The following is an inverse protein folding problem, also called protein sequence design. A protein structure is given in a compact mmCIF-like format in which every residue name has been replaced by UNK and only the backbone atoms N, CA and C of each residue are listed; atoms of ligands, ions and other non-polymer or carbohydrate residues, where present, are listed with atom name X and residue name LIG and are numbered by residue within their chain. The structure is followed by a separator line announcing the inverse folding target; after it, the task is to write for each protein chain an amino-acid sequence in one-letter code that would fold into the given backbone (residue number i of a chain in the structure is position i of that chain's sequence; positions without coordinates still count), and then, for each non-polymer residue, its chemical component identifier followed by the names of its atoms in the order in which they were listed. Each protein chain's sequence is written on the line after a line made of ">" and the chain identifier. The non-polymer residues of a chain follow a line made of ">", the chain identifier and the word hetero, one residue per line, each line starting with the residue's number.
data_IF_438374601540
#
_entry.id   IF_438374601540
#
_cell.length_a   1.000
_cell.length_b   1.000
_cell.length_c   1.000
_cell.angle_alpha   90.00
_cell.angle_beta   90.00
_cell.angle_gamma   90.00
#
_symmetry.space_group_name_H-M   'P 1'
#
loop_
_entity.id
_entity.type
_entity.pdbx_description
1 polymer ?
#
# COMPACT_ATOMS: atom_id res chain seq x y z
N UNK A 1 -16.28 -5.37 15.30
CA UNK A 1 -17.74 -5.97 15.21
C UNK A 1 -18.48 -6.60 14.26
N UNK A 2 -19.19 -7.25 14.78
CA UNK A 2 -20.00 -8.08 13.57
C UNK A 2 -21.26 -7.81 13.24
N UNK A 3 -21.47 -7.49 12.12
CA UNK A 3 -22.82 -6.57 12.11
C UNK A 3 -23.60 -8.04 11.35
N UNK A 4 -24.83 -8.99 11.85
CA UNK A 4 -25.38 -9.76 11.14
C UNK A 4 -26.42 -9.07 10.68
N UNK A 5 -26.84 -9.35 8.92
CA UNK A 5 -28.15 -8.91 8.49
C UNK A 5 -29.56 -9.78 9.41
N UNK A 6 -30.29 -8.72 9.21
CA UNK A 6 -31.28 -9.36 10.34
C UNK A 6 -31.94 -10.90 9.59
N UNK A 7 -31.68 -10.93 8.19
CA UNK A 7 -32.53 -12.07 7.41
C UNK A 7 -31.18 -13.13 6.93
N UNK A 8 -30.34 -12.91 6.66
CA UNK A 8 -29.17 -14.15 6.01
C UNK A 8 -28.08 -15.17 7.10
N UNK A 9 -27.85 -15.92 6.87
CA UNK A 9 -26.92 -16.57 7.11
C UNK A 9 -25.34 -15.77 7.27
N UNK A 10 -25.04 -15.07 7.00
CA UNK A 10 -23.59 -14.53 6.75
C UNK A 10 -23.31 -12.82 7.41
N UNK A 11 -22.74 -13.04 8.87
CA UNK A 11 -22.61 -11.89 9.44
C UNK A 11 -21.48 -10.86 8.71
N UNK A 12 -21.22 -9.96 8.36
CA UNK A 12 -20.33 -9.09 7.97
C UNK A 12 -19.21 -8.57 8.94
N UNK A 13 -17.86 -8.89 8.91
CA UNK A 13 -17.33 -7.73 10.22
C UNK A 13 -16.20 -6.92 9.33
N UNK A 14 -17.05 -5.82 9.28
CA UNK A 14 -16.73 -4.52 8.72
C UNK A 14 -15.04 -3.95 9.00
N UNK A 15 -14.66 -4.63 10.04
CA UNK A 15 -13.27 -4.12 10.57
C UNK A 15 -12.65 -5.33 9.63
N UNK A 16 -12.83 -6.15 9.04
CA UNK A 16 -11.92 -7.11 8.53
C UNK A 16 -12.52 -7.47 7.07
N UNK A 17 -13.33 -7.11 6.66
CA UNK A 17 -13.84 -7.08 5.30
C UNK A 17 -12.87 -6.35 4.13
N UNK A 18 -12.17 -6.62 3.27
CA UNK A 18 -11.57 -5.92 2.05
C UNK A 18 -12.69 -4.92 1.92
N UNK A 19 -12.35 -3.48 1.61
CA UNK A 19 -13.22 -2.68 1.01
C UNK A 19 -11.99 -1.30 0.19
N UNK A 20 -12.17 -0.88 -0.97
CA UNK A 20 -11.36 -0.21 -1.48
C UNK A 20 -10.86 1.36 -0.49
N UNK A 21 -10.13 1.48 -0.19
CA UNK A 21 -9.66 2.55 0.90
C UNK A 21 -9.23 3.84 0.50
N UNK A 22 -9.64 4.35 -0.75
CA UNK A 22 -9.51 5.58 -1.44
C UNK A 22 -8.35 6.22 -1.48
N UNK A 23 -8.54 7.34 -1.41
CA UNK A 23 -6.80 8.46 -0.52
C UNK A 23 -6.44 8.22 0.04
N UNK A 24 -7.04 6.96 1.47
CA UNK A 24 -6.02 6.70 2.23
C UNK A 24 -4.63 5.70 2.10
N UNK A 25 -4.42 5.76 1.67
CA UNK A 25 -3.15 5.24 0.85
C UNK A 25 -2.33 6.71 0.70
N UNK A 26 -2.45 7.34 0.05
CA UNK A 26 -1.33 8.49 -0.23
C UNK A 26 -0.25 8.88 0.39
N UNK A 27 -0.58 8.87 2.02
CA UNK A 27 0.12 9.16 2.71
C UNK A 27 2.02 8.48 2.94
N UNK A 28 1.18 7.06 2.68
CA UNK A 28 2.17 6.13 2.58
C UNK A 28 3.49 6.23 0.83
N UNK A 29 2.84 6.47 0.23
CA UNK A 29 3.60 6.66 -1.44
C UNK A 29 3.91 7.98 -1.52
N UNK A 30 3.31 9.00 -0.81
CA UNK A 30 4.04 10.60 -0.37
C UNK A 30 5.27 10.17 0.63
N UNK A 31 5.28 9.22 1.56
CA UNK A 31 6.20 9.41 2.06
C UNK A 31 7.66 8.37 1.69
N UNK A 32 7.13 7.12 0.99
CA UNK A 32 8.35 6.66 0.01
C UNK A 32 8.64 7.38 -0.84
N UNK A 33 8.26 8.72 -1.25
CA UNK A 33 8.93 9.60 -2.27
C UNK A 33 10.02 10.60 -1.69
N UNK A 34 9.40 10.58 -0.55
CA UNK A 34 10.75 11.33 0.83
C UNK A 34 11.37 10.34 1.29
N UNK A 35 11.34 9.57 1.58
CA UNK A 35 12.61 8.80 2.14
C UNK A 35 13.30 8.13 0.69
N UNK A 36 13.21 8.19 -0.38
CA UNK A 36 13.59 6.98 -1.30
C UNK A 36 14.15 8.09 -2.38
N UNK A 37 13.34 8.91 -3.20
CA UNK A 37 13.79 9.92 -4.14
C UNK A 37 14.06 11.35 -3.49
N UNK A 38 13.74 11.49 -2.02
CA UNK A 38 14.61 12.94 -1.70
C UNK A 38 13.55 13.74 -1.69
N UNK A 39 12.29 13.50 -1.93
CA UNK A 39 10.92 14.53 -2.34
C UNK A 39 10.78 15.47 -0.92
N UNK A 40 11.27 16.44 -0.83
CA UNK A 40 10.93 17.48 0.06
C UNK A 40 9.42 17.96 0.34
N UNK A 41 8.53 18.95 1.01
CA UNK A 41 7.32 19.24 0.99
C UNK A 41 6.99 20.37 -0.01
N UNK A 42 8.08 20.87 -0.41
CA UNK A 42 7.94 21.79 -1.50
C UNK A 42 8.66 21.48 -2.90
N UNK A 43 8.42 20.24 -3.02
CA UNK A 43 8.48 19.27 -4.20
C UNK A 43 7.47 19.95 -4.92
N UNK A 44 8.19 20.56 -6.31
CA UNK A 44 6.48 20.68 -7.41
C UNK A 44 6.24 19.19 -8.30
N UNK A 45 4.76 19.20 -8.36
CA UNK A 45 4.28 18.06 -9.34
C UNK A 45 3.37 19.22 -9.85
N UNK A 46 3.33 18.82 -11.09
CA UNK A 46 2.31 18.87 -11.90
C UNK A 46 0.85 18.53 -12.02
N UNK A 47 -0.03 19.00 -11.47
CA UNK A 47 -1.85 18.72 -11.88
C UNK A 47 -2.27 18.98 -12.89
N UNK A 48 -1.71 18.80 -13.68
CA UNK A 48 -2.11 18.54 -15.07
C UNK A 48 -3.18 17.43 -15.71
N UNK A 49 -3.84 17.57 -17.21
CA UNK A 49 -4.73 16.38 -17.54
C UNK A 49 -3.74 15.37 -17.60
N UNK A 50 -4.11 13.84 -16.92
CA UNK A 50 -3.43 13.29 -16.90
C UNK A 50 -4.71 11.79 -17.48
N UNK A 51 -3.48 10.85 -18.90
CA UNK A 51 -4.89 10.55 -19.07
C UNK A 51 -4.00 8.90 -19.82
N UNK A 52 -3.97 7.68 -18.90
CA UNK A 52 -3.17 6.79 -19.19
C UNK A 52 -3.94 5.51 -19.69
N UNK A 53 -3.48 4.38 -20.24
CA UNK A 53 -4.16 3.28 -20.81
C UNK A 53 -4.27 2.06 -19.79
N UNK A 54 -5.43 1.69 -18.94
CA UNK A 54 -5.30 0.75 -18.38
C UNK A 54 -6.34 0.02 -18.88
N UNK A 55 -5.68 -1.12 -18.52
CA UNK A 55 -5.91 -2.69 -19.00
C UNK A 55 -7.07 -2.63 -20.60
N UNK A 56 -8.04 -2.18 -20.73
CA UNK A 56 -9.07 -2.24 -22.15
C UNK A 56 -8.63 -1.16 -22.06
N UNK A 57 -8.89 0.25 -21.76
CA UNK A 57 -9.18 1.30 -22.26
C UNK A 57 -8.46 2.81 -21.33
N UNK A 58 -8.38 3.91 -22.01
CA UNK A 58 -8.09 4.96 -21.92
C UNK A 58 -8.75 6.01 -20.46
N UNK A 59 -8.32 5.49 -19.10
CA UNK A 59 -8.51 6.26 -17.66
C UNK A 59 -7.94 7.53 -17.86
N UNK A 60 -8.91 8.66 -17.44
CA UNK A 60 -8.77 9.68 -17.12
C UNK A 60 -8.89 10.42 -16.00
N UNK A 61 -7.88 10.44 -15.10
CA UNK A 61 -7.84 10.71 -13.58
C UNK A 61 -8.02 11.95 -13.16
N UNK A 62 -9.19 12.82 -12.47
CA UNK A 62 -9.84 14.07 -12.14
C UNK A 62 -9.74 13.59 -10.87
N UNK A 63 -9.27 15.51 -10.47
CA UNK A 63 -9.21 15.82 -8.55
C UNK A 63 -10.86 15.56 -8.21
N UNK A 64 -11.16 15.66 -7.16
CA UNK A 64 -12.00 15.62 -6.85
C UNK A 64 -13.42 16.92 -7.09
N UNK A 65 -12.43 17.78 -6.79
CA UNK A 65 -12.92 19.09 -7.69
C UNK A 65 -13.65 18.95 -9.17
N UNK A 66 -12.67 18.14 -10.06
CA UNK A 66 -12.72 18.42 -11.20
C UNK A 66 -11.44 19.25 -12.22
N UNK A 67 -11.12 20.09 -11.06
CA UNK A 67 -10.34 21.30 -11.26
C UNK A 67 -9.09 20.45 -11.66
N UNK A 68 -7.71 21.19 -12.22
CA UNK A 68 -6.22 21.05 -12.69
C UNK A 68 -5.54 22.56 -11.78
N UNK A 69 -4.97 22.19 -10.61
CA UNK A 69 -4.67 23.44 -10.19
C UNK A 69 -3.13 24.17 -10.71
N UNK A 70 -2.71 22.66 -11.73
CA UNK A 70 -1.39 23.21 -12.23
C UNK A 70 0.26 23.20 -11.36
N UNK A 71 1.09 23.63 -11.37
CA UNK A 71 2.21 23.56 -10.40
C UNK A 71 1.77 23.78 -9.23
N UNK A 72 1.64 22.53 -8.32
CA UNK A 72 1.45 22.56 -7.21
C UNK A 72 2.81 21.88 -6.01
N UNK A 73 2.80 22.00 -4.73
CA UNK A 73 3.42 21.55 -4.04
C UNK A 73 3.56 19.70 -3.19
N UNK A 74 4.01 19.11 -2.82
CA UNK A 74 4.11 17.77 -2.42
C UNK A 74 2.86 17.84 -1.13
N UNK A 75 3.51 18.95 -0.38
CA UNK A 75 2.94 19.52 0.50
C UNK A 75 1.01 19.76 0.11
N UNK A 76 0.80 20.52 -0.61
CA UNK A 76 -0.62 21.49 -0.89
C UNK A 76 -1.25 19.95 -1.67
N UNK A 77 -0.56 18.88 -2.22
CA UNK A 77 -1.21 17.86 -2.87
C UNK A 77 -1.41 16.72 -2.06
N UNK A 78 -0.56 16.69 -1.07
CA UNK A 78 -0.96 15.57 0.15
C UNK A 78 -2.04 16.09 0.77
N UNK A 79 -2.09 17.32 1.17
CA UNK A 79 -3.20 18.09 2.44
C UNK A 79 -4.44 18.34 1.50
N UNK A 80 -4.57 18.62 0.13
CA UNK A 80 -6.10 18.75 -0.55
C UNK A 80 -6.49 17.46 -1.33
N UNK A 81 -5.35 16.30 -1.25
CA UNK A 81 -5.88 14.91 -1.62
C UNK A 81 -5.90 14.84 -2.95
N UNK A 82 -4.98 15.80 -3.97
CA UNK A 82 -5.00 15.88 -5.08
C UNK A 82 -4.97 14.43 -5.63
N UNK A 83 -5.67 13.93 -6.91
CA UNK A 83 -5.54 12.74 -7.73
C UNK A 83 -4.48 12.26 -8.06
N UNK A 84 -4.25 13.72 -9.22
CA UNK A 84 -3.20 13.49 -10.63
C UNK A 84 -1.61 13.31 -9.11
N UNK A 85 -1.35 14.33 -8.74
CA UNK A 85 -0.11 14.29 -8.07
C UNK A 85 0.61 13.07 -7.13
N UNK A 86 -0.86 12.72 -6.60
CA UNK A 86 -0.64 11.43 -6.08
C UNK A 86 -0.21 9.65 -6.93
N UNK A 87 -0.88 9.85 -7.97
CA UNK A 87 -0.35 9.14 -9.55
C UNK A 87 0.69 9.21 -9.94
N UNK A 88 1.08 10.54 -10.51
CA UNK A 88 2.74 11.06 -11.04
C UNK A 88 3.31 10.29 -9.52
N UNK A 89 3.09 10.90 -8.47
CA UNK A 89 4.27 10.28 -7.05
C UNK A 89 4.00 8.62 -7.32
N UNK A 90 3.32 7.54 -7.35
CA UNK A 90 3.26 6.03 -7.40
C UNK A 90 4.02 6.12 -8.67
N UNK A 91 3.98 6.58 -9.72
CA UNK A 91 4.50 6.19 -10.97
C UNK A 91 5.60 6.19 -10.62
N UNK A 92 6.70 7.39 -9.62
CA UNK A 92 7.73 8.00 -9.62
C UNK A 92 8.63 7.01 -8.68
N UNK A 93 7.60 6.48 -7.59
CA UNK A 93 8.19 5.78 -6.66
C UNK A 93 8.18 4.30 -6.96
N UNK A 94 7.71 3.49 -8.15
CA UNK A 94 7.16 2.30 -8.68
C UNK A 94 6.10 1.77 -7.54
N UNK A 95 5.41 0.90 -8.55
CA UNK A 95 3.93 0.31 -7.67
C UNK A 95 4.96 -0.89 -6.99
N UNK A 96 6.20 -1.82 -7.45
CA UNK A 96 6.69 -2.83 -6.61
C UNK A 96 7.27 -2.73 -5.16
N UNK A 97 7.61 -0.89 -4.84
CA UNK A 97 7.90 -0.34 -3.84
C UNK A 97 7.10 -0.09 -2.83
N UNK A 98 5.86 0.25 -3.14
CA UNK A 98 4.44 0.28 -2.51
C UNK A 98 4.16 -0.43 -1.95
N UNK A 99 3.95 -1.80 -2.60
CA UNK A 99 3.38 -3.05 -2.62
C UNK A 99 4.64 -3.64 -1.38
N UNK A 100 6.04 -3.95 -1.54
CA UNK A 100 6.67 -4.13 -0.51
C UNK A 100 6.50 -2.91 0.58
N UNK A 101 6.21 -2.01 1.00
CA UNK A 101 5.84 -1.69 1.68
C UNK A 101 4.48 -1.77 2.95
N UNK A 102 3.56 -1.90 1.84
CA UNK A 102 2.22 -2.23 2.35
C UNK A 102 1.89 -3.45 2.65
N UNK A 103 2.65 -4.41 2.38
CA UNK A 103 3.57 -5.80 2.82
C UNK A 103 3.60 -5.69 4.24
N UNK A 104 4.98 -4.85 4.70
CA UNK A 104 6.05 -4.78 5.62
C UNK A 104 4.98 -4.09 6.80
N UNK A 105 3.98 -3.10 6.47
CA UNK A 105 2.67 -2.58 7.23
C UNK A 105 1.41 -3.79 6.98
N UNK A 106 1.76 -4.81 6.91
CA UNK A 106 0.64 -5.95 7.08
C UNK A 106 -0.38 -6.09 5.80
N UNK A 107 -0.68 -5.65 5.17
CA UNK A 107 -1.61 -4.93 4.24
C UNK A 107 -1.55 -6.77 3.68
N UNK A 108 -1.93 -7.39 3.94
CA UNK A 108 -2.16 -8.72 3.39
C UNK A 108 -3.41 -9.13 2.42
N UNK A 109 -3.78 -8.13 1.61
CA UNK A 109 -4.81 -7.97 1.04
C UNK A 109 -4.46 -7.60 -0.32
N UNK A 110 -3.20 -7.26 -0.56
CA UNK A 110 -2.70 -7.02 -1.95
C UNK A 110 -2.22 -8.41 -2.86
N UNK A 111 -2.93 -9.37 -3.01
CA UNK A 111 -2.09 -10.38 -3.33
C UNK A 111 -1.88 -11.23 -5.07
N UNK A 112 -2.26 -9.66 -5.49
CA UNK A 112 -1.68 -9.61 -6.80
C UNK A 112 -0.60 -8.71 -7.08
N UNK A 113 -0.19 -9.03 -8.70
CA UNK A 113 1.46 -8.14 -9.20
C UNK A 113 1.09 -7.02 -9.16
N UNK A 114 2.40 -6.44 -9.64
CA UNK A 114 2.85 -4.99 -9.72
C UNK A 114 1.70 -4.24 -10.65
N UNK A 115 1.82 -4.65 -11.97
CA UNK A 115 1.14 -4.62 -13.15
C UNK A 115 -0.68 -4.74 -12.92
N UNK A 116 -1.06 -5.51 -12.05
CA UNK A 116 -2.58 -5.70 -11.90
C UNK A 116 -3.07 -4.39 -11.40
N UNK A 117 -2.56 -3.95 -10.12
CA UNK A 117 -2.46 -2.66 -9.44
C UNK A 117 -2.40 -1.48 -10.25
N UNK A 118 -1.15 -1.43 -10.95
CA UNK A 118 -0.50 0.13 -11.48
C UNK A 118 -0.78 1.11 -10.41
N UNK A 119 -0.30 2.31 -11.09
CA UNK A 119 -0.10 3.26 -10.25
C UNK A 119 -1.27 3.89 -9.83
N UNK A 120 -2.48 3.54 -10.21
CA UNK A 120 -3.64 4.04 -9.23
C UNK A 120 -4.24 2.80 -8.03
N UNK A 121 -3.24 2.04 -7.60
CA UNK A 121 -3.19 1.55 -6.39
C UNK A 121 -3.28 2.86 -5.02
N UNK A 122 -2.49 3.88 -5.50
CA UNK A 122 -2.44 5.11 -4.76
C UNK A 122 -3.49 6.14 -4.16
N UNK A 123 -4.57 5.36 -4.72
CA UNK A 123 -6.25 6.04 -5.18
C UNK A 123 -7.12 4.39 -4.60
N UNK A 124 -6.27 4.11 -4.44
CA UNK A 124 -7.15 2.61 -3.65
C UNK A 124 -7.97 1.61 -4.63
N UNK A 125 -7.41 1.15 -5.86
CA UNK A 125 -7.39 0.22 -6.64
C UNK A 125 -6.56 -0.99 -5.63
N UNK A 126 -7.44 -1.52 -5.07
CA UNK A 126 -7.46 -2.91 -4.01
C UNK A 126 -7.93 -2.23 -2.82
N UNK A 127 -8.49 -3.94 -2.23
CA UNK A 127 -9.15 -3.69 -1.05
C UNK A 127 -8.27 -3.76 0.00
N UNK A 128 -8.23 -3.20 1.19
CA UNK A 128 -7.73 -3.03 2.31
C UNK A 128 -8.96 -3.40 3.30
N UNK A 129 -8.47 -3.91 4.81
CA UNK A 129 -9.13 -3.88 5.91
C UNK A 129 -8.88 -2.71 6.81
N UNK A 130 -9.94 -2.59 7.12
CA UNK A 130 -10.03 -1.14 8.16
C UNK A 130 -8.91 -1.50 9.04
N UNK A 131 -8.54 -2.19 9.87
CA UNK A 131 -7.60 -2.87 10.43
C UNK A 131 -6.29 -3.01 9.91
N UNK A 132 -6.27 -3.22 8.83
CA UNK A 132 -4.68 -2.36 8.38
C UNK A 132 -4.53 -1.04 8.17
N UNK A 133 -5.46 -0.74 7.97
CA UNK A 133 -5.28 1.00 8.23
C UNK A 133 -4.73 1.10 9.18
N UNK A 134 -5.61 0.91 9.81
CA UNK A 134 -5.24 1.65 11.76
C UNK A 134 -4.00 1.37 11.75
N UNK A 135 -3.78 -0.27 11.90
CA UNK A 135 -2.25 -0.19 12.03
C UNK A 135 -1.30 0.18 11.49
N UNK A 136 -1.66 0.35 9.77
CA UNK A 136 -0.70 1.68 8.84
C UNK A 136 -0.50 2.81 10.03
N UNK A 137 -1.42 3.78 10.12
CA UNK A 137 -1.66 5.06 10.42
C UNK A 137 -0.30 5.10 12.24
N UNK A 138 -0.76 3.64 12.51
CA UNK A 138 0.11 4.08 13.87
C UNK A 138 1.23 3.89 13.85
N UNK A 139 1.50 2.66 12.93
CA UNK A 139 3.06 2.98 12.17
C UNK A 139 3.77 4.41 12.31
N UNK A 140 3.09 5.49 11.42
CA UNK A 140 3.36 6.63 11.43
C UNK A 140 3.00 7.58 12.27
N UNK A 141 2.33 7.39 13.63
CA UNK A 141 1.73 7.82 14.79
C UNK A 141 3.24 7.65 15.46
N UNK A 142 3.94 5.97 15.05
CA UNK A 142 5.15 5.82 16.02
C UNK A 142 6.35 5.68 15.64
N UNK A 143 6.41 6.88 14.45
CA UNK A 143 7.75 6.98 13.97
C UNK A 143 8.00 6.60 12.91
N UNK A 144 7.49 6.03 12.03
CA UNK A 144 8.01 4.81 11.27
C UNK A 144 7.77 3.26 11.89
N UNK A 145 7.55 3.04 12.63
CA UNK A 145 8.03 1.45 13.27
C UNK A 145 6.70 0.87 13.47
N UNK A 146 6.36 -0.11 12.44
CA UNK A 146 5.03 -1.27 12.85
C UNK A 146 5.19 -2.04 13.71
N UNK A 147 4.14 -2.58 14.60
CA UNK A 147 3.93 -3.01 15.39
C UNK A 147 2.60 -3.32 15.45
N UNK A 148 2.53 -4.90 15.50
CA UNK A 148 1.27 -5.65 15.24
C UNK A 148 0.05 -5.26 16.51
N UNK A 149 -0.74 -5.49 16.61
CA UNK A 149 -1.49 -5.07 17.79
C UNK A 149 -1.93 -6.25 18.63
N UNK A 150 -1.24 -5.59 19.97
CA UNK A 150 -1.35 -6.25 21.11
C UNK A 150 -2.99 -6.35 21.75
N UNK A 151 -3.52 -7.15 22.11
CA UNK A 151 -4.48 -7.47 22.36
C UNK A 151 -4.61 -7.51 24.23
N UNK A 152 -3.98 -8.27 24.40
CA UNK A 152 -3.74 -8.89 26.15
C UNK A 152 -2.60 -8.72 26.62
N UNK A 153 -2.05 -7.90 27.64
CA UNK A 153 -1.10 -6.98 28.19
C UNK A 153 0.18 -8.12 28.32
N UNK A 154 -0.36 -9.48 28.38
CA UNK A 154 0.90 -10.69 29.12
C UNK A 154 1.12 -11.16 27.71
N UNK A 155 0.65 -10.97 26.20
CA UNK A 155 0.88 -11.72 25.29
C UNK A 155 2.78 -10.91 24.99
N UNK A 156 3.61 -11.68 24.43
CA UNK A 156 5.22 -11.64 24.36
C UNK A 156 4.81 -10.18 22.95
N UNK A 157 5.55 -9.31 22.84
CA UNK A 157 5.38 -8.35 21.34
C UNK A 157 6.48 -8.38 20.74
N UNK A 158 6.38 -8.52 19.28
CA UNK A 158 7.41 -8.28 18.34
C UNK A 158 8.30 -7.55 18.34
N UNK A 159 9.41 -7.53 17.80
CA UNK A 159 10.36 -6.33 17.67
C UNK A 159 9.82 -5.32 16.70
N UNK A 160 9.77 -3.98 16.74
CA UNK A 160 9.02 -3.10 16.01
C UNK A 160 9.54 -3.17 14.42
N UNK A 161 9.00 -3.44 13.58
CA UNK A 161 9.61 -3.49 12.13
C UNK A 161 9.79 -1.87 11.79
N UNK A 162 11.09 -1.09 11.38
CA UNK A 162 11.34 -0.10 10.81
C UNK A 162 9.98 0.01 9.53
N UNK A 163 9.41 0.73 8.57
CA UNK A 163 8.80 0.92 7.73
C UNK A 163 8.89 2.08 6.86
N UNK A 164 9.41 3.43 7.59
CA UNK A 164 9.31 4.65 7.12
C UNK A 164 10.80 5.32 8.28
N UNK A 165 11.12 6.34 7.85
CA UNK A 165 12.32 7.09 8.33
C UNK A 165 11.62 7.98 9.71
N UNK A 166 11.70 8.20 10.94
CA UNK A 166 11.12 9.33 11.75
C UNK A 166 10.94 10.01 11.16
N UNK A 167 12.10 10.88 10.38
CA UNK A 167 12.31 12.43 10.16
C UNK A 167 11.03 12.68 8.89
N UNK A 168 11.05 11.80 8.41
CA UNK A 168 9.56 11.33 6.88
C UNK A 168 8.44 11.49 7.83
N UNK A 169 7.86 10.63 8.68
CA UNK A 169 6.51 10.42 9.39
C UNK A 169 6.35 12.03 9.91
N UNK A 170 7.69 12.63 10.71
CA UNK A 170 7.32 14.10 11.57
C UNK A 170 6.45 15.17 10.15
N UNK A 171 7.40 14.85 8.95
CA UNK A 171 7.04 15.67 8.07
C UNK A 171 5.64 15.68 7.35
N UNK A 172 5.34 14.35 7.46
CA UNK A 172 4.07 13.80 7.14
C UNK A 172 2.71 13.75 8.09
N UNK A 173 3.05 14.23 9.59
CA UNK A 173 1.95 14.33 10.00
C UNK A 173 1.87 16.22 10.43
N UNK A 174 3.10 16.52 10.18
CA UNK A 174 2.78 18.17 9.81
C UNK A 174 1.93 18.72 8.68
N UNK A 175 2.42 17.75 7.45
CA UNK A 175 1.42 18.48 6.29
C UNK A 175 -0.12 17.47 6.61
N UNK A 176 -0.21 16.96 7.53
CA UNK A 176 -1.59 15.51 7.59
C UNK A 176 -2.44 17.16 9.00
N UNK A 177 -1.45 17.69 9.42
CA UNK A 177 -2.24 18.07 10.54
C UNK A 177 -2.16 19.76 10.37
N UNK A 178 -1.97 20.31 9.55
CA UNK A 178 -1.97 21.72 8.66
C UNK A 178 -3.32 21.93 8.07
N UNK A 179 -4.29 22.75 8.93
CA UNK A 179 -5.53 23.38 8.03
C UNK A 179 -5.44 24.11 6.97
N UNK A 180 -4.13 25.03 7.07
CA UNK A 180 -4.14 25.98 6.15
C UNK A 180 -3.82 24.99 4.78
N UNK A 181 -2.99 24.01 4.89
CA UNK A 181 -2.45 23.16 3.42
C UNK A 181 -3.36 22.56 2.90
N UNK A 182 -4.88 22.44 3.64
CA UNK A 182 -5.88 21.92 2.89
C UNK A 182 -6.92 22.72 2.50
N UNK A 183 -7.46 23.74 2.90
CA UNK A 183 -8.50 24.47 2.75
C UNK A 183 -8.79 24.87 0.77
N UNK A 184 -8.44 24.10 0.46
CA UNK A 184 -8.42 24.46 -0.84
C UNK A 184 -9.58 23.43 -1.40
N UNK A 185 -9.88 22.41 -1.31
CA UNK A 185 -10.36 21.05 -1.46
C UNK A 185 -11.82 20.89 0.15
N UNK A 186 -11.05 21.20 0.74
CA UNK A 186 -11.68 20.99 2.42
C UNK A 186 -12.29 22.33 3.38
N UNK A 187 -12.03 23.46 2.18
CA UNK A 187 -12.57 24.71 2.85
C UNK A 187 -11.56 25.28 4.15
N UNK A 188 -11.43 26.67 4.77
CA UNK A 188 -10.53 27.06 5.41
C UNK A 188 -11.29 26.57 7.10
N UNK A 189 -12.99 26.38 7.11
CA UNK A 189 -12.93 25.91 8.58
C UNK A 189 -13.73 24.69 8.60
N UNK A 190 -12.61 23.98 7.65
CA UNK A 190 -13.28 22.37 7.57
C UNK A 190 -13.13 21.75 8.92
N UNK A 191 -14.39 20.86 9.15
CA UNK A 191 -14.59 19.65 10.04
C UNK A 191 -12.98 18.85 10.56
N UNK A 192 -12.22 18.92 9.73
CA UNK A 192 -10.93 18.52 9.48
C UNK A 192 -9.67 19.00 10.35
N UNK A 193 -10.55 20.71 10.57
CA UNK A 193 -9.38 21.49 11.13
C UNK A 193 -10.06 21.04 12.71
N UNK A 194 -8.66 20.12 13.82
CA UNK A 194 -9.09 19.50 14.70
C UNK A 194 -8.94 20.88 16.20
N UNK A 195 -9.19 20.77 17.37
CA UNK A 195 -8.85 21.81 18.14
C UNK A 195 -7.56 21.78 18.86
N UNK A 196 -6.79 20.77 18.74
CA UNK A 196 -5.47 20.31 18.07
C UNK A 196 -4.62 19.94 17.23
N UNK A 197 -3.47 20.11 16.97
CA UNK A 197 -2.71 19.41 15.55
C UNK A 197 -2.92 17.99 15.64
N UNK A 198 -4.04 17.25 14.49
CA UNK A 198 -4.44 16.17 14.65
C UNK A 198 -3.68 16.04 13.12
N UNK A 199 -2.53 15.09 12.69
CA UNK A 199 -2.60 14.31 10.96
C UNK A 199 -3.96 13.35 10.91
N UNK A 200 -4.89 13.64 9.68
CA UNK A 200 -5.65 13.46 9.34
C UNK A 200 -5.80 12.92 8.25
N UNK A 201 -6.42 11.87 7.33
CA UNK A 201 -6.40 11.55 6.01
C UNK A 201 -7.47 10.95 5.86
N UNK A 202 -8.72 11.58 4.70
CA UNK A 202 -9.83 11.15 4.18
C UNK A 202 -9.59 10.01 2.97
N UNK A 203 -10.72 9.20 3.14
CA UNK A 203 -10.79 8.24 1.77
C UNK A 203 -11.93 8.17 1.80
N UNK A 204 -12.43 8.04 -0.03
CA UNK A 204 -13.40 7.96 -0.58
C UNK A 204 -13.32 6.55 -2.20
N UNK A 205 -14.04 6.29 -1.95
CA UNK A 205 -14.07 5.02 -2.94
C UNK A 205 -14.58 5.72 -4.48
N UNK A 206 -14.35 4.79 -5.16
CA UNK A 206 -15.13 5.21 -6.24
C UNK A 206 -16.63 4.79 -6.35
N UNK A 207 -17.63 5.29 -7.10
CA UNK A 207 -19.36 5.78 -6.83
C UNK A 207 -19.44 5.94 -5.32
N UNK A 208 -18.60 6.32 -4.16
CA UNK A 208 -19.39 6.46 -2.78
C UNK A 208 -19.94 5.14 -1.99
N UNK A 209 -18.78 4.09 -2.36
CA UNK A 209 -19.08 2.74 -1.64
C UNK A 209 -18.37 2.58 -0.18
N UNK A 210 -17.09 3.07 0.09
CA UNK A 210 -16.61 3.25 0.86
C UNK A 210 -15.64 4.03 1.35
N UNK A 211 -16.08 4.58 2.59
CA UNK A 211 -15.82 6.05 3.46
C UNK A 211 -14.55 6.04 4.65
N UNK A 212 -13.89 6.51 4.68
CA UNK A 212 -12.56 6.73 5.25
C UNK A 212 -12.52 8.06 6.07
N UNK A 213 -12.39 8.03 7.09
CA UNK A 213 -11.42 8.95 8.08
C UNK A 213 -10.03 8.19 8.68
N UNK A 214 -9.33 8.70 8.40
CA UNK A 214 -7.71 7.88 9.32
C UNK A 214 -7.16 9.09 10.17
N UNK A 215 -6.36 9.12 11.32
CA UNK A 215 -6.41 9.93 11.98
C UNK A 215 -5.12 9.70 13.05
N UNK A 216 -4.31 10.22 13.70
CA UNK A 216 -3.73 10.32 14.86
C UNK A 216 -2.90 11.57 15.20
N UNK A 217 -2.93 11.95 16.87
CA UNK A 217 -1.87 12.31 17.67
C UNK A 217 -0.85 11.95 18.28
N UNK A 218 -0.44 12.39 19.34
CA UNK A 218 0.93 12.11 20.14
C UNK A 218 0.52 11.00 20.48
N UNK A 219 -0.72 10.05 20.95
CA UNK A 219 -1.03 9.26 21.79
C UNK A 219 -2.47 8.37 21.09
N UNK A 220 -2.92 8.54 20.47
CA UNK A 220 -3.97 7.93 19.68
C UNK A 220 -3.86 7.43 18.22
N UNK A 221 -4.06 6.62 17.82
CA UNK A 221 -4.38 6.02 16.50
C UNK A 221 -6.28 5.89 15.86
N UNK A 222 -7.25 6.63 15.61
CA UNK A 222 -8.12 6.21 15.38
C UNK A 222 -8.38 6.08 13.83
N UNK A 223 -9.01 5.21 12.89
CA UNK A 223 -9.93 4.77 11.79
C UNK A 223 -11.43 4.99 11.95
N UNK A 224 -12.48 5.01 10.82
CA UNK A 224 -13.71 4.84 11.27
C UNK A 224 -13.92 5.00 9.33
N UNK A 225 -14.36 3.55 9.12
CA UNK A 225 -15.49 3.60 7.93
C UNK A 225 -16.53 3.27 8.08
N UNK A 226 -17.27 3.68 6.76
CA UNK A 226 -18.73 4.04 6.56
C UNK A 226 -18.61 3.31 5.55
N UNK A 227 -19.69 2.57 5.28
CA UNK A 227 -20.36 2.34 3.63
C UNK A 227 -21.59 1.46 4.23
N UNK A 228 -21.98 1.10 2.65
CA UNK A 228 -22.88 -0.11 3.02
C UNK A 228 -22.40 -1.39 2.63
N UNK A 229 -23.16 -2.79 3.84
CA UNK A 229 -22.19 -3.72 3.79
C UNK A 229 -22.36 -4.62 2.89
N UNK A 230 -23.49 -4.37 1.46
CA UNK A 230 -23.65 -5.29 0.85
C UNK A 230 -22.87 -4.60 -0.49
N UNK A 231 -22.03 -2.86 0.06
CA UNK A 231 -21.04 -2.51 -1.12
C UNK A 231 -21.70 -1.86 -1.90
N UNK A 232 -23.10 -1.51 -1.49
CA UNK A 232 -23.58 -0.81 -2.29
C UNK A 232 -23.28 0.96 -2.09
N UNK A 233 -23.81 2.34 -3.20
CA UNK A 233 -23.44 3.06 -3.49
C UNK A 233 -24.31 4.13 -1.51
N UNK A 234 -22.97 4.77 -1.10
CA UNK A 234 -24.08 5.87 0.07
C UNK A 234 -24.77 6.63 -0.10
N UNK A 235 -24.96 7.17 -1.36
CA UNK A 235 -25.97 8.02 -1.90
C UNK A 235 -25.36 9.81 -1.76
N UNK A 236 -23.56 9.84 -1.88
CA UNK A 236 -23.04 10.72 -2.19
C UNK A 236 -22.13 11.08 -0.68
N UNK A 237 -22.59 10.21 0.21
CA UNK A 237 -21.50 10.77 1.25
C UNK A 237 -20.03 10.44 0.87
N UNK A 238 -18.90 11.73 1.65
CA UNK A 238 -17.41 11.37 1.27
C UNK A 238 -16.74 11.58 2.91
N UNK A 239 -16.23 11.39 2.75
CA UNK A 239 -14.51 11.47 4.03
C UNK A 239 -14.98 12.49 5.15
N UNK A 240 -15.23 13.16 4.20
CA UNK A 240 -15.66 14.91 4.91
C UNK A 240 -17.17 15.22 5.87
N UNK A 241 -18.05 14.52 4.69
CA UNK A 241 -19.26 14.56 5.49
C UNK A 241 -20.07 13.36 6.25
N UNK A 242 -19.14 11.88 6.36
CA UNK A 242 -19.19 10.98 6.95
C UNK A 242 -18.65 10.62 7.95
N UNK A 243 -17.00 9.98 7.82
CA UNK A 243 -16.62 9.85 9.18
C UNK A 243 -15.92 10.47 9.51
N UNK A 244 -15.30 11.53 9.38
CA UNK A 244 -14.71 12.59 9.76
C UNK A 244 -15.56 13.29 10.88
N UNK A 245 -16.26 13.71 10.81
CA UNK A 245 -17.29 14.34 12.28
C UNK A 245 -17.20 13.08 13.36
N UNK A 246 -17.63 11.81 13.12
CA UNK A 246 -17.30 11.07 13.79
C UNK A 246 -15.78 11.01 14.51
N UNK A 247 -14.54 10.58 13.70
CA UNK A 247 -13.38 10.41 14.40
C UNK A 247 -13.09 12.12 14.97
N UNK A 248 -13.50 13.42 14.62
CA UNK A 248 -13.50 14.53 15.68
C UNK A 248 -14.57 14.06 17.01
N UNK A 249 -15.26 13.60 16.88
CA UNK A 249 -15.69 13.46 17.94
C UNK A 249 -14.80 12.41 19.32
N UNK A 250 -14.49 11.07 18.69
CA UNK A 250 -13.85 10.26 19.41
C UNK A 250 -12.55 11.05 19.80
N UNK A 251 -11.87 11.50 19.01
CA UNK A 251 -10.16 12.50 19.56
C UNK A 251 -10.95 13.32 20.77
N UNK A 252 -11.99 14.38 20.53
CA UNK A 252 -12.66 14.84 21.56
C UNK A 252 -12.58 14.72 22.61
N UNK A 253 -13.25 13.00 22.90
CA UNK A 253 -13.71 12.37 24.18
C UNK A 253 -12.43 11.96 24.85
N UNK A 254 -11.21 11.20 23.80
CA UNK A 254 -10.08 10.73 24.67
C UNK A 254 -9.08 11.71 25.05
N UNK A 255 -9.06 12.91 24.66
CA UNK A 255 -8.77 13.79 25.00
C UNK A 255 -8.57 14.23 26.39
N UNK A 256 -10.41 14.45 26.83
CA UNK A 256 -10.41 14.42 27.89
C UNK A 256 -9.76 13.12 29.43
N UNK A 257 -9.24 12.08 28.79
CA UNK A 257 -9.35 11.33 29.63
C UNK A 257 -7.04 11.14 29.43
N UNK A 258 -6.80 12.11 28.48
CA UNK A 258 -5.06 12.52 28.78
C UNK A 258 -4.93 13.53 28.22
N UNK A 259 -4.15 14.42 28.07
CA UNK A 259 -3.86 15.81 27.76
C UNK A 259 -3.07 15.46 26.76
N UNK A 260 -2.66 16.21 25.60
CA UNK A 260 -2.35 16.37 24.34
C UNK A 260 -0.88 17.02 24.43
N UNK A 261 0.37 16.38 24.26
CA UNK A 261 1.90 16.68 24.30
C UNK A 261 2.07 16.94 23.44
N UNK A 262 1.36 16.89 21.99
CA UNK A 262 2.34 17.78 20.75
C UNK A 262 2.73 16.62 19.68
N UNK A 263 2.34 16.57 18.69
CA UNK A 263 2.87 15.68 17.58
C UNK A 263 4.05 16.02 16.93
N UNK A 264 5.12 14.83 17.49
CA UNK A 264 6.67 14.32 17.52
C UNK A 264 6.79 15.25 16.35
N UNK A 265 8.09 16.29 16.44
CA UNK A 265 8.75 16.86 15.69
C UNK A 265 9.93 16.27 15.52
N UNK A 266 10.75 16.25 14.65
CA UNK A 266 11.99 15.60 14.40
C UNK A 266 12.92 16.62 14.15
N UNK A 267 13.74 16.68 15.49
CA UNK A 267 15.00 17.41 16.41
C UNK A 267 15.98 17.45 14.78
N UNK A 268 15.72 16.69 13.42
CA UNK A 268 17.06 16.40 12.54
C UNK A 268 16.31 17.47 11.23
N UNK A 269 15.13 17.90 11.19
CA UNK A 269 13.99 18.53 10.34
C UNK A 269 15.08 20.07 10.49
N UNK A 270 15.30 20.85 9.47
CA UNK A 270 15.65 22.08 9.28
C UNK A 270 14.52 22.83 8.89
N UNK A 271 14.31 24.36 9.59
CA UNK A 271 13.26 25.41 8.93
C UNK A 271 13.57 25.93 7.88
N UNK A 272 12.87 26.07 6.57
CA UNK A 272 13.71 26.65 5.49
C UNK A 272 12.29 27.78 5.08
N UNK A 273 12.55 28.65 4.44
CA UNK A 273 12.03 29.90 4.06
C UNK A 273 11.77 29.39 2.41
N UNK A 274 10.64 29.05 2.01
CA UNK A 274 10.21 28.58 0.70
C UNK A 274 9.25 28.91 -0.43
N UNK A 275 9.67 29.22 -1.61
CA UNK A 275 8.37 29.19 -2.32
C UNK A 275 7.82 28.59 -2.95
N UNK A 276 5.94 28.31 -1.91
CA UNK A 276 5.32 27.06 -1.99
C UNK A 276 4.20 27.42 -3.23
N UNK A 277 4.19 26.33 -4.32
CA UNK A 277 3.48 26.52 -5.60
C UNK A 277 2.45 25.74 -5.19
N UNK A 278 1.23 26.78 -5.16
CA UNK A 278 -0.36 26.61 -5.06
C UNK A 278 -1.48 26.74 -6.18
N UNK A 279 0.06 26.61 -7.52
CA UNK A 279 -1.10 26.65 -9.06
C UNK A 279 -0.54 27.72 -9.67
N UNK A 280 -1.01 28.33 -10.27
CA UNK A 280 -0.42 29.65 -11.36
C UNK A 280 0.55 30.63 -10.58
N UNK A 281 1.45 31.30 -11.46
CA UNK A 281 2.04 31.63 -10.43
C UNK A 281 2.12 33.24 -10.11
N UNK A 282 1.94 33.87 -9.09
CA UNK A 282 3.81 33.45 -8.06
C UNK A 282 2.94 32.51 -7.46
N UNK A 283 4.45 31.86 -6.99
CA UNK A 283 4.42 30.62 -5.47
C UNK A 283 4.20 31.65 -4.25
N UNK A 284 3.50 30.87 -3.56
CA UNK A 284 3.55 31.78 -2.13
C UNK A 284 4.90 31.81 -1.21
N UNK A 285 5.14 32.52 -0.55
CA UNK A 285 6.17 32.54 0.45
C UNK A 285 5.86 31.65 1.53
N UNK A 286 6.63 30.82 2.02
CA UNK A 286 6.02 30.10 3.14
C UNK A 286 7.03 29.38 4.14
N UNK A 287 6.94 29.47 5.57
CA UNK A 287 8.65 29.03 6.43
C UNK A 287 7.43 27.43 6.26
N UNK A 288 8.70 26.37 6.11
CA UNK A 288 8.44 25.06 6.31
C UNK A 288 9.72 24.20 6.95
N UNK A 289 9.51 22.75 6.92
CA UNK A 289 10.06 22.49 7.36
C UNK A 289 11.35 21.10 5.87
N UNK A 290 12.24 21.26 6.01
CA UNK A 290 12.86 19.98 5.11
C UNK A 290 13.33 18.76 5.88
N UNK A 291 13.95 17.65 5.68
CA UNK A 291 15.27 17.17 5.60
C UNK A 291 16.28 17.43 5.32
N UNK A 292 17.46 17.84 5.93
CA UNK A 292 18.34 18.25 5.29
C UNK A 292 19.05 17.43 4.12
N UNK A 293 20.22 17.83 3.63
CA UNK A 293 20.69 16.85 2.63
C UNK A 293 21.49 15.85 2.90
N UNK A 294 20.23 14.87 4.03
CA UNK A 294 20.67 13.73 5.24
C UNK A 294 20.61 13.07 3.43
N UNK A 295 21.37 12.41 3.18
CA UNK A 295 21.66 10.84 2.82
C UNK A 295 21.55 10.41 4.51
N UNK A 296 20.88 10.39 5.13
CA UNK A 296 20.23 9.64 5.40
C UNK A 296 20.33 8.07 5.05
N UNK A 297 21.18 7.00 4.69
CA UNK A 297 20.77 6.10 4.57
C UNK A 297 19.22 5.79 6.12
N UNK A 298 18.44 6.05 5.22
CA UNK A 298 17.22 4.10 5.13
C UNK A 298 18.01 3.78 4.72
N UNK A 299 18.21 2.46 5.74
CA UNK A 299 19.20 1.32 5.67
C UNK A 299 18.71 0.66 4.09
N UNK A 300 19.79 0.77 3.39
CA UNK A 300 19.24 0.62 1.94
C UNK A 300 18.46 -0.43 2.72
N UNK A 301 17.34 -1.36 2.14
CA UNK A 301 16.70 -2.57 1.85
C UNK A 301 18.23 -3.17 1.21
N UNK A 302 19.08 -3.98 2.32
CA UNK A 302 20.04 -4.74 2.15
C UNK A 302 19.92 -4.27 0.76
N UNK A 303 20.85 -4.55 -0.13
CA UNK A 303 21.47 -4.73 -0.84
C UNK A 303 22.32 -6.44 -0.97
N UNK A 304 21.48 -7.37 -0.88
CA UNK A 304 21.00 -8.56 -1.33
C UNK A 304 20.82 -7.38 -2.90
N UNK A 305 21.87 -7.79 -3.62
CA UNK A 305 22.63 -7.98 -4.67
C UNK A 305 20.96 -8.85 -5.14
N UNK A 306 20.51 -8.69 -5.88
CA UNK A 306 19.13 -9.28 -6.22
C UNK A 306 19.79 -10.81 -7.03
N UNK A 307 20.18 -11.76 -6.31
CA UNK A 307 20.45 -12.92 -6.64
C UNK A 307 19.40 -13.71 -7.19
N UNK A 308 20.12 -14.36 -8.83
CA UNK A 308 19.31 -15.27 -8.96
C UNK A 308 18.83 -16.20 -8.36
N UNK A 309 17.11 -16.61 -8.23
CA UNK A 309 16.77 -17.24 -6.93
C UNK A 309 14.88 -17.49 -7.88
N UNK A 310 14.46 -18.42 -7.53
CA UNK A 310 13.52 -18.82 -8.13
C UNK A 310 12.35 -18.14 -7.17
N UNK A 311 12.02 -17.65 -8.40
CA UNK A 311 10.13 -16.57 -8.58
C UNK A 311 9.42 -17.20 -8.32
N UNK A 312 9.14 -18.30 -9.00
CA UNK A 312 7.94 -19.40 -8.86
C UNK A 312 8.11 -20.67 -9.15
N UNK A 313 7.69 -21.44 -7.72
CA UNK A 313 6.95 -21.30 -7.00
C UNK A 313 7.25 -20.23 -5.53
N UNK A 314 6.91 -19.68 -4.70
CA UNK A 314 7.13 -19.13 -3.59
C UNK A 314 7.08 -20.19 -2.76
N UNK A 315 8.15 -20.65 -1.37
CA UNK A 315 8.07 -21.10 -0.18
C UNK A 315 6.70 -21.36 0.75
N UNK A 316 6.38 -22.22 0.38
CA UNK A 316 5.05 -22.55 1.03
C UNK A 316 3.59 -22.03 0.07
N UNK A 317 3.86 -21.81 -1.07
CA UNK A 317 2.84 -21.57 -1.80
C UNK A 317 1.80 -22.41 -2.05
N UNK A 318 0.12 -22.09 -2.08
CA UNK A 318 -0.85 -23.13 -1.86
C UNK A 318 -1.52 -22.96 -3.15
N UNK A 319 -1.12 -23.80 -4.64
CA UNK A 319 -2.19 -23.71 -5.70
C UNK A 319 -3.32 -24.60 -5.72
N UNK A 320 -4.48 -23.96 -6.34
CA UNK A 320 -5.82 -24.95 -6.44
C UNK A 320 -6.13 -25.29 -7.81
N UNK A 321 -6.98 -26.47 -7.86
CA UNK A 321 -6.97 -26.59 -9.29
C UNK A 321 -7.93 -26.17 -9.86
N UNK A 322 -8.81 -25.20 -10.55
CA UNK A 322 -9.96 -24.88 -11.28
C UNK A 322 -10.73 -25.83 -11.80
N UNK A 323 -12.10 -26.62 -11.02
CA UNK A 323 -12.60 -27.94 -11.68
C UNK A 323 -13.37 -27.38 -12.66
N UNK A 324 -13.16 -26.14 -13.20
CA UNK A 324 -14.57 -25.81 -14.63
C UNK A 324 -13.14 -25.61 -15.55
N UNK A 325 -11.92 -25.68 -15.33
CA UNK A 325 -11.05 -25.55 -16.75
C UNK A 325 -10.87 -27.11 -16.83
N UNK A 326 -10.60 -27.73 -18.31
CA UNK A 326 -9.78 -28.86 -18.73
C UNK A 326 -8.85 -29.44 -17.63
N UNK A 327 -8.27 -30.24 -17.12
CA UNK A 327 -7.33 -30.58 -16.70
C UNK A 327 -6.03 -30.34 -17.41
N UNK A 328 -6.05 -30.82 -18.83
CA UNK A 328 -4.92 -30.34 -19.48
C UNK A 328 -4.57 -28.93 -19.68
N UNK A 329 -5.48 -27.99 -19.72
CA UNK A 329 -5.27 -26.81 -19.56
C UNK A 329 -4.58 -25.68 -18.57
N UNK A 330 -4.52 -26.70 -17.55
CA UNK A 330 -4.40 -26.10 -16.19
C UNK A 330 -2.35 -26.43 -16.15
N UNK A 331 -1.50 -25.42 -16.28
CA UNK A 331 0.06 -25.42 -16.14
C UNK A 331 0.20 -24.35 -15.14
N UNK A 332 1.09 -24.82 -14.54
CA UNK A 332 2.21 -23.91 -13.65
C UNK A 332 3.06 -23.38 -14.51
N UNK A 333 3.63 -21.96 -14.45
CA UNK A 333 4.57 -21.34 -14.76
C UNK A 333 5.66 -21.18 -13.67
N UNK A 334 6.70 -22.30 -13.63
CA UNK A 334 8.35 -21.81 -12.58
C UNK A 334 8.95 -20.83 -13.01
N UNK A 335 9.28 -20.08 -12.59
CA UNK A 335 9.98 -18.89 -12.72
C UNK A 335 11.26 -18.59 -12.04
N UNK A 336 12.64 -17.84 -12.52
CA UNK A 336 13.56 -17.26 -11.95
C UNK A 336 13.48 -15.80 -11.99
N UNK A 337 14.07 -14.73 -10.54
CA UNK A 337 14.50 -13.66 -10.96
C UNK A 337 15.41 -13.87 -11.03
N UNK A 338 15.57 -13.11 -12.40
CA UNK A 338 17.48 -13.69 -12.68
C UNK A 338 18.06 -12.40 -12.91
N UNK A 339 17.51 -11.04 -11.82
CA UNK A 339 18.17 -10.25 -11.41
C UNK A 339 19.30 -9.23 -12.59
N UNK A 340 18.51 -9.01 -13.45
CA UNK A 340 19.03 -8.54 -14.50
C UNK A 340 19.61 -9.02 -15.51
N UNK A 341 20.26 -10.05 -14.82
CA UNK A 341 21.50 -11.49 -15.51
C UNK A 341 20.77 -12.14 -16.55
N UNK A 342 21.58 -11.74 -17.76
CA UNK A 342 21.36 -13.22 -18.74
C UNK A 342 21.52 -14.35 -18.58
N UNK A 343 20.19 -15.34 -19.19
CA UNK A 343 20.63 -16.81 -18.79
C UNK A 343 20.90 -17.21 -20.05
N UNK A 344 21.80 -18.28 -19.53
CA UNK A 344 22.58 -19.20 -20.89
C UNK A 344 21.93 -20.64 -21.00
N UNK A 345 21.75 -21.10 -19.44
CA UNK A 345 20.71 -22.38 -19.68
C UNK A 345 20.26 -22.60 -18.31
N UNK A 346 18.93 -23.31 -17.86
CA UNK A 346 18.34 -23.52 -16.48
C UNK A 346 18.39 -24.95 -16.77
N UNK A 347 18.42 -25.94 -15.67
CA UNK A 347 18.22 -27.29 -15.68
C UNK A 347 17.03 -27.53 -14.07
N UNK A 348 15.70 -27.87 -14.99
CA UNK A 348 14.73 -27.56 -13.63
C UNK A 348 14.72 -29.13 -13.41
N UNK A 349 14.22 -28.88 -11.76
CA UNK A 349 14.40 -30.20 -11.28
C UNK A 349 12.82 -29.93 -10.73
N UNK A 350 12.28 -31.32 -10.41
CA UNK A 350 10.46 -30.85 -9.61
C UNK A 350 10.53 -32.36 -8.72
N UNK A 351 10.50 -32.65 -7.47
CA UNK A 351 10.42 -33.64 -6.57
C UNK A 351 12.06 -34.59 -6.95
N UNK A 352 13.26 -33.96 -7.01
CA UNK A 352 14.22 -34.54 -7.08
C UNK A 352 14.33 -35.02 -8.48
N UNK A 353 13.10 -34.93 -9.54
CA UNK A 353 13.88 -35.75 -10.78
C UNK A 353 13.49 -34.16 -12.32
N UNK A 354 14.55 -34.80 -12.92
CA UNK A 354 14.46 -33.89 -14.09
C UNK A 354 12.72 -33.53 -14.73
N UNK A 355 13.08 -32.25 -14.81
CA UNK A 355 11.39 -31.62 -15.04
C UNK A 355 11.91 -31.53 -16.73
N UNK A 356 12.72 -30.40 -16.78
CA UNK A 356 13.15 -29.56 -18.06
C UNK A 356 14.70 -29.02 -18.63
N UNK A 357 15.00 -28.87 -19.48
CA UNK A 357 16.10 -27.86 -19.68
C UNK A 357 15.17 -26.46 -20.40
N UNK A 358 15.77 -25.48 -19.92
CA UNK A 358 15.30 -23.94 -21.19
C UNK A 358 16.63 -23.30 -20.92
N UNK A 359 16.71 -22.58 -21.54
CA UNK A 359 17.52 -21.01 -22.45
C UNK A 359 16.65 -20.37 -21.61
N UNK A 360 15.17 -20.23 -21.47
CA UNK A 360 14.63 -19.14 -21.35
C UNK A 360 14.42 -18.74 -19.23
N UNK A 361 14.49 -18.18 -18.80
CA UNK A 361 13.98 -18.03 -17.19
C UNK A 361 13.27 -18.81 -16.71
N UNK A 362 12.43 -19.20 -17.60
CA UNK A 362 10.90 -20.08 -17.14
C UNK A 362 10.96 -21.30 -17.61
N UNK A 363 9.95 -22.17 -17.07
CA UNK A 363 9.51 -23.78 -17.74
C UNK A 363 8.16 -24.01 -17.05
N UNK A 364 7.23 -24.47 -18.17
CA UNK A 364 5.78 -24.62 -17.59
C UNK A 364 5.19 -26.41 -17.17
N UNK A 365 4.71 -26.50 -15.96
CA UNK A 365 4.67 -27.73 -15.95
C UNK A 365 2.74 -27.84 -15.44
N UNK A 366 2.99 -29.38 -16.03
CA UNK A 366 1.54 -29.69 -15.55
C UNK A 366 0.85 -29.65 -14.19
N UNK A 367 -0.09 -29.12 -13.59
CA UNK A 367 -0.29 -29.56 -12.08
C UNK A 367 -0.95 -30.43 -12.02
N UNK A 368 -0.15 -31.16 -10.41
CA UNK A 368 -0.86 -32.48 -10.08
C UNK A 368 -0.62 -32.19 -8.46
N UNK A 369 -2.41 -32.54 -8.05
CA UNK A 369 -2.13 -32.73 -6.54
C UNK A 369 -0.57 -33.04 -5.67
N UNK A 370 -0.79 -32.55 -4.58
CA UNK A 370 0.41 -33.21 -3.84
C UNK A 370 1.29 -31.85 -2.86
N UNK A 371 2.23 -32.23 -1.97
CA UNK A 371 3.24 -31.66 -1.94
C UNK A 371 4.32 -31.59 -3.05
N UNK A 372 4.94 -30.35 -3.54
CA UNK A 372 6.36 -30.69 -4.17
C UNK A 372 7.54 -29.34 -3.92
N UNK A 373 8.13 -29.75 -4.28
CA UNK A 373 9.60 -29.17 -4.17
C UNK A 373 10.45 -28.98 -5.58
N UNK A 374 10.30 -27.40 -5.70
CA UNK A 374 11.13 -27.13 -7.37
C UNK A 374 12.62 -26.98 -6.78
N UNK A 375 13.66 -27.26 -7.82
CA UNK A 375 15.13 -26.96 -7.68
C UNK A 375 15.29 -26.81 -8.95
N UNK A 376 16.47 -25.84 -9.31
CA UNK A 376 17.01 -25.14 -10.55
C UNK A 376 18.70 -25.08 -10.37
N UNK A 377 19.14 -25.65 -11.72
CA UNK A 377 20.28 -25.12 -12.08
C UNK A 377 20.64 -24.30 -12.85
N UNK A 378 21.42 -22.80 -12.50
CA UNK A 378 21.50 -22.11 -13.66
C UNK A 378 22.76 -21.23 -14.13
N UNK A 379 23.00 -21.51 -15.14
CA UNK A 379 24.10 -21.07 -15.80
C UNK A 379 23.98 -19.48 -16.73
N UNK A 380 24.92 -19.05 -16.56
CA UNK A 380 24.72 -17.07 -17.13
C UNK A 380 25.22 -16.96 -17.75
N UNK A 381 24.90 -16.21 -18.97
CA UNK A 381 25.73 -15.72 -20.10
C UNK A 381 26.56 -14.77 -19.55
N UNK A 382 27.44 -14.79 -18.21
CA UNK A 382 28.59 -14.21 -17.92
C UNK A 382 30.25 -14.25 -18.36
N UNK A 383 30.32 -14.76 -19.18
CA UNK A 383 32.00 -15.33 -19.54
C UNK A 383 32.40 -16.24 -18.63
N UNK A 384 32.11 -16.86 -18.17
CA UNK A 384 32.44 -17.97 -17.28
C UNK A 384 31.83 -19.48 -17.33
N UNK A 385 32.02 -20.17 -18.04
CA UNK A 385 31.26 -21.39 -18.69
C UNK A 385 31.43 -22.58 -17.68
N UNK A 386 31.84 -22.26 -16.92
CA UNK A 386 31.68 -23.33 -15.43
C UNK A 386 31.07 -23.52 -14.36
N UNK A 387 30.44 -22.38 -13.99
CA UNK A 387 29.81 -21.86 -12.58
C UNK A 387 28.28 -22.02 -13.48
N UNK A 388 27.89 -23.03 -12.13
CA UNK A 388 26.39 -23.24 -12.28
C UNK A 388 26.00 -22.61 -10.71
N UNK A 389 24.90 -21.86 -10.53
CA UNK A 389 23.87 -21.27 -9.45
C UNK A 389 23.16 -22.69 -9.11
N UNK A 390 22.50 -23.36 -7.61
CA UNK A 390 22.09 -24.40 -7.33
C UNK A 390 21.57 -23.53 -6.63
N UNK A 391 19.75 -23.34 -6.86
CA UNK A 391 18.50 -22.56 -6.57
C UNK A 391 17.75 -23.47 -5.81
N UNK A 392 17.32 -23.53 -4.71
CA UNK A 392 16.18 -24.36 -3.89
C UNK A 392 16.60 -25.22 -2.86
N UNK A 393 16.10 -26.32 -2.44
CA UNK A 393 14.27 -26.43 -3.20
C UNK A 393 13.43 -25.60 -2.32
N UNK A 394 12.70 -24.94 -3.07
CA UNK A 394 11.49 -24.49 -2.86
C UNK A 394 10.33 -25.38 -2.63
N UNK A 395 9.71 -25.48 -1.84
CA UNK A 395 8.62 -25.99 -0.97
C UNK A 395 7.29 -25.33 -1.62
N UNK A 396 6.02 -26.38 -2.26
CA UNK A 396 5.21 -25.46 -2.17
C UNK A 396 3.94 -27.15 -2.53
N UNK A 397 2.69 -26.59 -2.36
CA UNK A 397 1.47 -27.66 -2.18
C UNK A 397 0.54 -27.34 -3.68
N UNK A 398 0.29 -28.45 -4.16
CA UNK A 398 -1.17 -28.61 -4.66
C UNK A 398 -2.70 -29.17 -4.28
N UNK A 399 -3.25 -28.62 -3.64
CA UNK A 399 -4.74 -28.79 -3.13
C UNK A 399 -5.27 -29.69 -4.72
N UNK A 400 -5.37 -30.80 -4.21
CA UNK A 400 -6.44 -31.65 -4.54
C UNK A 400 -7.64 -31.16 -4.56
N UNK A 401 -8.46 -32.19 -5.61
CA UNK A 401 -9.85 -31.90 -5.50
C UNK A 401 -10.59 -32.40 -4.06
N UNK A 402 -11.22 -31.31 -3.60
CA UNK A 402 -12.29 -32.17 -2.91
C UNK A 402 -13.66 -32.92 -3.44
N UNK A 403 -13.87 -33.98 -2.42
CA UNK A 403 -14.56 -34.87 -3.62
C UNK A 403 -15.95 -34.13 -3.55
N UNK A 404 -16.34 -34.83 -5.08
CA UNK A 404 -18.07 -33.60 -4.82
C UNK A 404 -18.51 -34.30 -4.12
N UNK A 405 -19.64 -32.81 -3.14
CA UNK A 405 -20.85 -33.31 -2.22
C UNK A 405 -21.51 -34.27 -2.89
N UNK A 406 -22.01 -35.51 -2.59
CA UNK A 406 -22.47 -36.76 -2.92
C UNK A 406 -24.46 -35.58 -2.30
N UNK A 407 -25.21 -36.03 -2.93
CA UNK A 407 -25.90 -35.61 -3.10
C UNK A 407 -26.86 -35.18 -1.87
N UNK A 408 -27.75 -33.93 -1.63
CA UNK A 408 -29.11 -33.47 -0.71
C UNK A 408 -30.30 -34.37 -1.88
N UNK A 409 -31.02 -35.31 -1.88
CA UNK A 409 -32.21 -34.92 -2.68
C UNK A 409 -33.20 -34.53 -2.50
N UNK A 410 -33.27 -34.03 -3.39
CA UNK A 410 -35.46 -33.20 -3.72
C UNK A 410 -35.84 -32.03 -2.16
#
# INVERSE_FOLDING_TARGET
>A
WVVAPQDGPFAIDAVLAPRQPGSTLKPFVYGLAMARLGWQPDMVIEDTPLAENVREGLHRYRNYSGRYYGKVSLRYALANSLNIPAVKTAQAVGVPTILDLLHRLGFGTFDQTADFYGPAIVLGDGGVRLFDLVQGYASLARHGRYLPLHVLADTPQPDPVPVLPAPVTSLLASILSDPNARSAEFGADSVLDLPVPTAVKTGTSSDYRDIWAMGFDDRYTVGVWMGRLDGGSTDGLTGSSGPAPVLRQIFARLRTAAPYAGLWHSPVLQPVHTCEWIGPPPCVQRDDWHLGDVHAPVSAPSTTTRRVAIARPLPGEMLAIDPRLPAATQRYRFSLDTAGQAIKRVVWQLDGKPLATTTEAATSWQIVPGPHTLSARVWLDDGNPGHALELGPVAFSVLGQAPPHEGSPE
#
